data_IF_301705225561
#
_entry.id   IF_301705225561
#
_cell.length_a   1.000
_cell.length_b   1.000
_cell.length_c   1.000
_cell.angle_alpha   90.00
_cell.angle_beta   90.00
_cell.angle_gamma   90.00
#
_symmetry.space_group_name_H-M   'P 1'
#
loop_
_entity.id
_entity.type
_entity.pdbx_description
1 polymer ?
#
# COMPACT_ATOMS: atom_id res chain seq x y z
N UNK A 1 5.50 -28.55 -12.28
CA UNK A 1 6.75 -27.80 -12.78
C UNK A 1 6.53 -26.92 -12.35
N UNK A 2 6.98 -26.15 -10.48
CA UNK A 2 7.26 -25.70 -9.89
C UNK A 2 8.31 -24.16 -10.30
N UNK A 3 9.43 -25.07 -10.47
CA UNK A 3 10.32 -23.96 -10.48
C UNK A 3 10.28 -22.73 -11.58
N UNK A 4 9.90 -22.65 -12.59
CA UNK A 4 9.87 -21.30 -13.74
C UNK A 4 8.73 -20.47 -12.93
N UNK A 5 7.75 -20.89 -12.59
CA UNK A 5 7.36 -19.93 -11.75
C UNK A 5 7.12 -18.72 -10.37
N UNK A 6 8.30 -19.49 -10.00
CA UNK A 6 9.18 -18.73 -8.77
C UNK A 6 10.24 -18.19 -9.12
N UNK A 7 10.55 -18.03 -10.22
CA UNK A 7 11.94 -17.29 -11.13
C UNK A 7 11.46 -16.30 -11.57
N UNK A 8 10.15 -16.42 -11.94
CA UNK A 8 9.36 -14.82 -12.67
C UNK A 8 8.61 -14.61 -11.88
N UNK A 9 8.68 -14.82 -10.27
CA UNK A 9 7.86 -14.11 -9.42
C UNK A 9 9.40 -12.99 -8.83
N UNK A 10 10.53 -13.76 -8.40
CA UNK A 10 11.38 -13.10 -7.75
C UNK A 10 12.05 -12.19 -8.99
N UNK A 11 11.98 -12.31 -9.96
CA UNK A 11 12.42 -11.46 -11.07
C UNK A 11 11.01 -9.92 -11.37
N UNK A 12 9.77 -10.24 -11.02
CA UNK A 12 8.94 -9.09 -11.02
C UNK A 12 9.39 -8.33 -10.04
N UNK A 13 9.47 -9.02 -8.51
CA UNK A 13 9.61 -8.31 -7.66
C UNK A 13 10.98 -7.28 -7.49
N UNK A 14 12.22 -7.80 -8.07
CA UNK A 14 13.40 -7.66 -8.61
C UNK A 14 13.09 -6.10 -9.58
N UNK A 15 12.38 -6.30 -10.49
CA UNK A 15 11.94 -5.09 -11.21
C UNK A 15 11.43 -4.05 -10.40
N UNK A 16 10.31 -3.86 -9.76
CA UNK A 16 9.72 -3.20 -8.89
C UNK A 16 10.50 -2.52 -7.86
N UNK A 17 11.40 -3.16 -7.27
CA UNK A 17 12.52 -2.80 -6.23
C UNK A 17 13.45 -1.72 -7.21
N UNK A 18 13.82 -2.06 -7.82
CA UNK A 18 15.10 -1.26 -8.78
C UNK A 18 13.88 0.09 -9.36
N UNK A 19 12.87 -0.27 -9.51
CA UNK A 19 12.42 0.99 -9.64
C UNK A 19 12.19 1.85 -8.71
N UNK A 20 11.78 1.70 -8.22
CA UNK A 20 11.24 2.18 -6.20
C UNK A 20 12.84 2.72 -5.95
N UNK A 21 14.00 1.78 -6.09
CA UNK A 21 15.42 2.72 -6.00
C UNK A 21 15.66 3.73 -6.18
N UNK A 22 14.58 4.10 -7.74
CA UNK A 22 15.30 5.09 -8.56
C UNK A 22 14.02 6.62 -8.24
N UNK A 23 13.25 6.62 -7.20
CA UNK A 23 12.55 7.32 -6.48
C UNK A 23 13.03 7.63 -4.98
N UNK A 24 13.23 9.06 -4.79
CA UNK A 24 13.64 9.21 -3.60
C UNK A 24 12.46 9.82 -2.79
N UNK A 25 11.29 10.09 -3.46
CA UNK A 25 9.95 10.68 -2.88
C UNK A 25 8.87 11.36 -3.18
N UNK A 26 7.42 11.24 -2.67
CA UNK A 26 6.30 11.47 -3.47
C UNK A 26 5.63 12.71 -2.35
N UNK A 27 5.07 13.38 -3.08
CA UNK A 27 4.14 14.56 -2.61
C UNK A 27 2.80 14.01 -2.83
N UNK A 28 1.80 14.20 -1.52
CA UNK A 28 0.45 14.20 -2.21
C UNK A 28 -0.20 15.35 -2.29
N UNK A 29 -1.92 15.73 -3.26
CA UNK A 29 -2.34 16.83 -3.25
C UNK A 29 -2.23 17.46 -1.78
N UNK A 30 -2.78 17.13 -0.68
CA UNK A 30 -2.54 17.68 0.69
C UNK A 30 -1.42 17.76 0.95
N UNK A 31 -0.33 17.89 0.47
CA UNK A 31 1.35 18.58 1.21
C UNK A 31 1.45 17.24 2.14
N UNK A 32 1.46 15.82 1.74
CA UNK A 32 2.06 15.31 2.98
C UNK A 32 3.03 14.48 1.90
N UNK A 33 4.49 13.95 2.38
CA UNK A 33 5.43 13.56 1.83
C UNK A 33 5.83 12.29 1.57
N UNK A 34 6.40 11.06 1.36
CA UNK A 34 6.40 9.93 1.45
C UNK A 34 7.93 9.95 1.22
N UNK A 35 9.33 9.52 1.87
CA UNK A 35 10.49 9.29 1.19
C UNK A 35 10.28 7.33 1.05
N UNK A 36 11.12 7.12 0.89
CA UNK A 36 11.73 5.43 0.66
C UNK A 36 13.34 5.85 1.30
N UNK A 37 12.75 5.22 2.22
CA UNK A 37 14.08 4.37 2.75
C UNK A 37 14.81 2.89 1.74
N UNK A 38 16.11 2.43 2.41
CA UNK A 38 16.90 1.14 1.69
C UNK A 38 16.42 0.20 1.65
N UNK A 39 14.86 -0.18 2.39
CA UNK A 39 14.40 -1.41 2.68
C UNK A 39 13.00 -1.21 1.67
N UNK A 40 12.85 0.13 0.87
CA UNK A 40 11.64 0.29 -0.09
C UNK A 40 10.80 0.53 0.71
N UNK A 41 11.00 0.71 1.75
CA UNK A 41 9.54 1.22 2.87
C UNK A 41 9.61 2.75 2.37
N UNK A 42 8.17 3.13 2.96
CA UNK A 42 8.18 4.38 2.85
C UNK A 42 8.14 5.19 4.74
N UNK A 43 9.10 6.64 4.69
CA UNK A 43 8.87 7.14 5.95
C UNK A 43 7.62 8.41 5.55
N UNK A 44 6.52 8.45 5.93
CA UNK A 44 5.66 9.51 6.12
C UNK A 44 5.29 10.52 6.82
N UNK A 45 5.89 11.78 5.99
CA UNK A 45 5.74 12.90 6.61
C UNK A 45 4.43 13.99 6.56
N UNK A 46 3.47 13.75 7.36
CA UNK A 46 2.22 14.75 7.84
C UNK A 46 2.38 16.29 7.04
N UNK A 47 1.41 16.65 6.43
CA UNK A 47 1.29 18.39 6.42
C UNK A 47 1.61 19.20 7.48
N UNK A 48 1.01 18.54 8.64
CA UNK A 48 0.91 19.54 9.54
C UNK A 48 2.70 19.72 10.14
N UNK A 49 3.48 18.47 9.57
CA UNK A 49 5.32 18.79 10.09
C UNK A 49 5.27 18.06 11.59
N UNK A 50 4.30 17.54 12.16
CA UNK A 50 4.73 17.13 13.53
C UNK A 50 5.37 15.69 14.02
N UNK A 51 5.41 14.94 12.86
CA UNK A 51 5.91 13.61 13.20
C UNK A 51 6.52 13.10 11.32
N UNK A 52 7.24 11.99 11.47
CA UNK A 52 7.74 10.81 10.57
C UNK A 52 7.28 9.46 11.50
N UNK A 53 6.19 9.12 10.30
CA UNK A 53 5.62 7.45 10.56
C UNK A 53 6.19 6.66 9.34
N UNK A 54 6.96 5.35 9.93
CA UNK A 54 7.24 4.84 9.13
C UNK A 54 6.30 3.52 8.39
N UNK A 55 6.12 3.26 7.54
CA UNK A 55 5.23 2.56 6.83
C UNK A 55 5.40 1.72 6.54
N UNK A 56 4.85 -0.19 6.98
CA UNK A 56 5.41 -1.46 6.54
C UNK A 56 5.04 -1.52 4.97
N UNK A 57 4.11 -1.00 4.41
CA UNK A 57 3.77 -1.21 2.94
C UNK A 57 3.14 -0.06 2.65
N UNK A 58 3.70 0.81 1.78
CA UNK A 58 2.66 1.26 0.64
C UNK A 58 2.59 1.34 -0.50
N UNK A 59 1.11 1.13 -1.29
CA UNK A 59 0.43 1.18 -2.68
C UNK A 59 -0.31 2.11 -3.23
N UNK A 60 -0.18 2.04 -4.32
CA UNK A 60 -1.03 3.12 -5.08
C UNK A 60 -2.14 3.06 -5.85
N UNK A 61 -3.15 3.19 -5.64
CA UNK A 61 -4.69 2.80 -6.55
C UNK A 61 -4.97 3.62 -7.26
N UNK A 62 -5.66 3.45 -8.51
CA UNK A 62 -6.36 4.03 -9.02
C UNK A 62 -7.76 4.07 -8.75
N UNK A 63 -8.82 5.27 -8.14
CA UNK A 63 -10.00 5.14 -7.94
C UNK A 63 -10.56 6.43 -8.70
N UNK A 64 -11.82 6.06 -8.79
CA UNK A 64 -12.65 7.33 -9.07
C UNK A 64 -13.13 7.40 -7.59
N UNK A 65 -14.54 8.12 -8.14
CA UNK A 65 -15.19 9.50 -6.38
C UNK A 65 -16.33 8.22 -6.11
N UNK A 66 -17.11 7.33 -6.84
CA UNK A 66 -17.55 6.34 -6.22
C UNK A 66 -16.83 5.49 -5.20
N UNK A 67 -15.65 4.27 -5.93
CA UNK A 67 -14.79 3.92 -5.57
C UNK A 67 -14.18 4.86 -4.24
N UNK A 68 -13.82 5.64 -4.53
CA UNK A 68 -13.42 6.63 -3.35
C UNK A 68 -13.96 6.53 -2.20
N UNK A 69 -15.45 6.62 -2.17
CA UNK A 69 -16.41 7.24 -1.08
C UNK A 69 -16.33 5.34 -0.48
N UNK A 70 -16.71 4.74 -1.22
CA UNK A 70 -16.73 3.39 -0.92
C UNK A 70 -15.60 2.80 0.23
N UNK A 71 -14.24 3.20 -0.61
CA UNK A 71 -13.25 2.61 0.53
C UNK A 71 -12.89 3.89 1.53
N UNK A 72 -13.29 5.21 1.33
CA UNK A 72 -13.73 5.87 2.86
C UNK A 72 -14.84 5.44 3.65
N UNK A 73 -15.76 5.02 3.36
CA UNK A 73 -16.77 4.79 4.37
C UNK A 73 -16.18 3.22 5.19
N UNK A 74 -15.70 2.31 4.27
CA UNK A 74 -15.55 0.72 5.08
C UNK A 74 -13.96 1.29 6.07
N UNK A 75 -13.70 2.52 5.58
CA UNK A 75 -12.28 2.80 6.57
C UNK A 75 -12.63 3.74 7.71
N UNK A 76 -14.10 4.56 7.65
CA UNK A 76 -14.44 4.69 9.18
C UNK A 76 -15.01 4.12 9.83
N UNK A 77 -15.88 3.32 9.20
CA UNK A 77 -16.70 2.16 10.11
C UNK A 77 -15.98 1.62 10.60
N UNK A 78 -15.31 2.40 11.81
CA UNK A 78 -14.86 1.83 12.82
C UNK A 78 -15.48 0.99 13.95
N UNK A 79 -16.39 1.08 13.75
CA UNK A 79 -17.56 0.44 14.85
C UNK A 79 -17.97 -1.11 14.97
N UNK A 80 -17.35 -1.82 14.48
CA UNK A 80 -17.80 -3.06 14.64
C UNK A 80 -19.22 -3.85 13.58
N UNK A 81 -19.91 -3.32 13.17
CA UNK A 81 -21.20 -3.67 13.47
C UNK A 81 -21.03 -4.33 12.07
N UNK A 82 -20.39 -3.44 10.98
CA UNK A 82 -20.32 -4.72 9.87
C UNK A 82 -19.54 -5.43 9.43
N UNK A 83 -18.34 -5.15 10.28
CA UNK A 83 -16.66 -5.74 9.86
C UNK A 83 -16.55 -5.75 8.88
N UNK A 84 -16.24 -4.76 8.12
CA UNK A 84 -15.46 -4.11 6.80
C UNK A 84 -14.28 -3.76 7.33
N UNK A 85 -13.21 -3.83 6.32
CA UNK A 85 -11.94 -3.65 7.00
C UNK A 85 -11.18 -3.55 5.20
N UNK A 86 -10.58 -2.31 5.23
CA UNK A 86 -9.40 -2.64 4.00
C UNK A 86 -8.00 -3.13 4.34
N UNK A 87 -7.63 -3.97 3.01
CA UNK A 87 -6.93 -4.47 3.66
C UNK A 87 -5.88 -4.03 1.88
N UNK A 88 -4.58 -4.72 1.93
CA UNK A 88 -3.49 -5.02 0.74
C UNK A 88 -4.12 -6.43 1.35
N UNK A 89 -4.06 -6.46 -0.17
CA UNK A 89 -4.62 -8.24 -0.33
C UNK A 89 -3.35 -8.43 -1.63
N UNK A 90 -2.85 -9.60 -1.35
CA UNK A 90 -2.48 -10.61 -2.93
C UNK A 90 -3.80 -11.79 -2.74
N UNK A 91 -4.09 -11.95 -4.49
CA UNK A 91 -4.53 -12.76 -4.57
C UNK A 91 -3.92 -14.02 -5.20
N UNK A 92 -4.42 -15.47 -4.43
CA UNK A 92 -3.48 -16.19 -4.30
C UNK A 92 -4.01 -17.28 -5.50
N UNK A 93 -3.40 -18.40 -6.30
CA UNK A 93 -3.61 -18.45 -7.28
C UNK A 93 -4.99 -19.44 -7.31
N UNK A 94 -5.72 -20.07 -6.17
CA UNK A 94 -7.17 -20.22 -6.27
C UNK A 94 -8.15 -19.07 -5.51
N UNK A 95 -7.54 -17.73 -6.03
CA UNK A 95 -8.68 -16.61 -5.94
C UNK A 95 -8.44 -16.01 -4.16
N UNK A 96 -7.83 -17.12 -3.14
CA UNK A 96 -8.29 -16.57 -2.10
C UNK A 96 -7.36 -15.16 -1.70
N UNK A 97 -7.41 -14.32 -0.52
CA UNK A 97 -7.29 -13.13 -0.76
C UNK A 97 -5.45 -13.71 0.89
N UNK A 98 -4.33 -13.26 0.40
CA UNK A 98 -3.71 -13.23 1.20
C UNK A 98 -3.63 -11.51 2.09
N UNK A 99 -3.67 -11.43 3.10
CA UNK A 99 -3.48 -10.07 3.40
C UNK A 99 -2.10 -9.59 3.65
N UNK A 100 -1.24 -8.38 3.16
CA UNK A 100 -0.09 -7.89 2.96
C UNK A 100 -0.01 -6.85 4.07
N UNK A 101 0.98 -7.27 4.97
CA UNK A 101 1.47 -5.69 6.08
C UNK A 101 2.42 -5.25 5.95
N UNK A 102 3.39 -5.77 4.95
CA UNK A 102 4.59 -5.86 5.16
C UNK A 102 5.01 -5.90 3.75
N UNK A 103 5.94 -5.06 2.95
CA UNK A 103 6.20 -5.22 1.80
C UNK A 103 6.84 -6.52 1.27
N UNK A 104 7.69 -7.06 2.74
CA UNK A 104 8.41 -8.44 2.71
C UNK A 104 7.78 -9.61 2.19
N UNK A 105 6.60 -9.25 2.40
CA UNK A 105 5.43 -10.43 2.36
C UNK A 105 4.96 -10.79 1.05
N UNK A 106 5.15 -9.64 0.22
CA UNK A 106 4.63 -9.33 -1.48
C UNK A 106 5.25 -10.68 -2.01
N UNK A 107 4.49 -11.89 -2.38
CA UNK A 107 5.35 -12.82 -3.56
C UNK A 107 5.27 -12.59 -5.03
N UNK A 108 4.29 -11.68 -5.20
CA UNK A 108 3.61 -11.46 -6.59
C UNK A 108 3.32 -9.72 -7.09
N UNK A 109 3.67 -8.92 -7.00
CA UNK A 109 3.43 -7.16 -7.34
C UNK A 109 2.23 -6.77 -7.84
N UNK A 110 2.22 -7.80 -9.22
CA UNK A 110 1.18 -7.69 -10.15
C UNK A 110 -0.60 -8.38 -9.61
N UNK A 111 -0.33 -8.84 -8.64
CA UNK A 111 -1.40 -9.92 -8.18
C UNK A 111 -1.97 -8.91 -6.62
N UNK A 112 -1.34 -7.49 -6.41
CA UNK A 112 -1.73 -6.63 -5.69
C UNK A 112 -3.14 -6.02 -5.81
N UNK A 113 -3.67 -6.12 -4.45
CA UNK A 113 -5.12 -5.00 -4.50
C UNK A 113 -5.25 -4.49 -2.81
N UNK A 114 -6.12 -3.48 -3.25
CA UNK A 114 -6.59 -2.80 -2.48
C UNK A 114 -8.30 -3.32 -2.11
N UNK A 115 -8.64 -4.21 -1.28
CA UNK A 115 -9.33 -4.73 -0.74
C UNK A 115 -10.43 -3.96 0.32
N UNK A 116 -11.36 -4.44 0.19
CA UNK A 116 -12.63 -4.22 1.76
C UNK A 116 -13.25 -5.71 1.45
N UNK A 117 -12.72 -6.21 3.05
CA UNK A 117 -13.24 -7.45 3.69
C UNK A 117 -13.95 -7.43 4.28
N UNK A 118 -14.99 -8.27 4.09
CA UNK A 118 -16.15 -8.61 5.04
C UNK A 118 -15.99 -10.11 5.75
N UNK A 119 -15.91 -10.31 6.99
CA UNK A 119 -15.81 -11.89 7.16
C UNK A 119 -14.77 -12.91 6.63
N UNK A 120 -13.64 -12.06 6.10
CA UNK A 120 -12.92 -12.64 5.66
C UNK A 120 -13.03 -12.73 3.98
N UNK A 121 -13.91 -12.61 3.51
CA UNK A 121 -14.46 -12.69 1.84
C UNK A 121 -13.85 -10.97 1.43
N UNK A 122 -13.27 -11.29 0.22
CA UNK A 122 -12.87 -9.84 -0.20
C UNK A 122 -14.28 -9.49 -1.15
N UNK A 123 -14.79 -8.12 -0.87
CA UNK A 123 -16.10 -7.99 -1.19
C UNK A 123 -15.72 -7.32 -2.66
N UNK A 124 -15.06 -5.98 -2.72
CA UNK A 124 -14.70 -4.90 -3.20
C UNK A 124 -13.25 -4.85 -3.07
N UNK A 125 -12.47 -4.89 -4.54
CA UNK A 125 -11.39 -4.49 -4.62
C UNK A 125 -10.42 -4.12 -5.66
N UNK A 126 -9.74 -3.16 -5.73
CA UNK A 126 -9.09 -2.62 -6.55
C UNK A 126 -7.73 -3.18 -7.05
N UNK A 127 -7.13 -3.03 -8.25
CA UNK A 127 -5.61 -3.49 -8.69
C UNK A 127 -4.83 -2.22 -7.98
N UNK A 128 -3.86 -2.88 -7.32
CA UNK A 128 -2.99 -1.61 -6.53
C UNK A 128 -1.12 -1.96 -6.87
N UNK A 129 -0.74 -0.79 -7.11
CA UNK A 129 0.82 -1.32 -7.39
C UNK A 129 1.65 -0.92 -6.32
N UNK A 130 2.77 -1.10 -6.34
CA UNK A 130 3.87 -0.81 -5.13
C UNK A 130 4.74 0.27 -5.95
N UNK A 131 4.63 1.01 -7.08
CA UNK A 131 4.97 2.10 -7.27
C UNK A 131 4.39 3.22 -7.82
N UNK A 132 4.80 4.59 -7.41
CA UNK A 132 4.06 5.59 -7.33
C UNK A 132 3.70 6.25 -8.96
N UNK A 133 2.72 6.66 -8.87
CA UNK A 133 2.54 7.29 -10.48
C UNK A 133 1.30 8.39 -9.85
N UNK A 134 1.40 9.55 -10.73
CA UNK A 134 0.91 10.73 -10.83
C UNK A 134 -0.52 10.46 -10.74
N UNK A 135 -1.54 11.03 -10.07
CA UNK A 135 -3.06 11.29 -10.39
C UNK A 135 -3.69 9.52 -9.33
N UNK A 136 -2.49 8.84 -9.00
CA UNK A 136 -2.98 7.69 -8.32
C UNK A 136 -3.28 7.93 -6.59
N UNK A 137 -4.47 7.96 -6.20
CA UNK A 137 -4.30 7.57 -4.71
C UNK A 137 -3.19 6.49 -3.90
N UNK A 138 -3.16 6.82 -3.04
CA UNK A 138 -1.64 6.14 -1.72
C UNK A 138 -2.54 5.62 -0.60
N UNK A 139 -2.29 4.26 -0.55
CA UNK A 139 -2.70 3.48 0.87
C UNK A 139 -2.02 3.37 1.64
N UNK A 140 -1.32 3.54 2.56
CA UNK A 140 -0.68 2.80 3.50
C UNK A 140 -0.70 2.40 5.02
N UNK A 141 -0.21 1.52 5.42
CA UNK A 141 -0.17 0.60 6.47
C UNK A 141 0.96 0.37 7.50
N UNK A 142 0.94 0.43 8.90
CA UNK A 142 1.89 0.45 9.28
C UNK A 142 1.80 -0.47 10.77
N UNK A 143 2.24 -1.22 11.26
CA UNK A 143 2.00 -2.29 12.29
C UNK A 143 3.39 -1.54 13.58
N UNK A 144 3.06 -1.25 15.08
CA UNK A 144 3.44 -0.53 15.85
C UNK A 144 3.33 -1.18 17.38
N UNK A 145 4.01 -1.28 18.39
CA UNK A 145 3.97 -2.04 19.35
C UNK A 145 3.31 0.04 20.41
N UNK A 146 2.40 -0.54 20.84
CA UNK A 146 2.31 0.73 22.20
C UNK A 146 1.61 -0.52 23.50
N UNK A 147 1.97 0.49 24.96
CA UNK A 147 2.16 -0.72 26.20
C UNK A 147 2.00 -1.89 26.19
N UNK A 148 2.52 -2.74 25.30
CA UNK A 148 2.86 -4.14 25.39
C UNK A 148 1.76 -4.79 24.43
N UNK A 149 1.09 -4.07 23.83
CA UNK A 149 0.24 -4.57 22.83
C UNK A 149 0.68 -4.08 20.86
N UNK A 150 0.17 -4.78 19.91
CA UNK A 150 0.82 -4.49 18.86
C UNK A 150 -0.59 -4.12 18.16
N UNK A 151 -0.27 -2.90 17.71
CA UNK A 151 -1.68 -1.85 16.69
C UNK A 151 -1.07 -2.13 15.45
N UNK A 152 -2.12 -1.94 14.91
CA UNK A 152 -2.27 -1.50 12.99
C UNK A 152 -2.76 -0.60 13.04
N UNK A 153 -2.61 0.67 12.63
CA UNK A 153 -2.75 1.83 11.46
C UNK A 153 -2.55 1.39 10.15
N UNK A 154 -3.80 2.05 9.47
CA UNK A 154 -4.26 2.03 7.86
C UNK A 154 -4.78 3.45 7.67
N UNK A 155 -4.75 4.00 6.46
CA UNK A 155 -4.45 4.96 5.87
C UNK A 155 -4.92 4.79 4.32
N UNK A 156 -6.10 5.57 3.83
CA UNK A 156 -6.57 6.16 2.63
C UNK A 156 -5.93 7.28 2.46
N UNK A 157 -4.68 8.13 1.83
CA UNK A 157 -4.25 9.08 1.54
C UNK A 157 -5.00 9.56 0.23
N UNK A 158 -4.64 11.36 0.12
CA UNK A 158 -4.71 11.92 -1.08
C UNK A 158 -4.17 11.19 -2.41
N UNK A 159 -4.28 11.80 -3.59
CA UNK A 159 -3.78 11.29 -5.11
C UNK A 159 -2.11 11.99 -4.59
N UNK A 160 -0.87 11.19 -5.71
CA UNK A 160 0.13 12.09 -5.65
C UNK A 160 0.15 13.32 -6.86
N UNK A 161 0.91 14.12 -6.63
CA UNK A 161 0.89 15.36 -7.36
C UNK A 161 2.01 15.15 -7.61
N UNK A 162 3.48 14.43 -7.29
CA UNK A 162 4.68 15.21 -7.62
C UNK A 162 5.13 13.75 -7.04
N UNK A 163 6.14 13.21 -7.93
CA UNK A 163 7.25 12.27 -7.78
C UNK A 163 8.99 13.05 -7.89
N UNK A 164 9.94 12.86 -6.63
CA UNK A 164 10.48 13.10 -6.92
C UNK A 164 11.94 12.45 -6.94
N UNK A 165 12.71 12.08 -8.23
CA UNK A 165 13.59 10.82 -8.48
C UNK A 165 15.22 11.10 -7.85
N UNK A 166 15.61 10.31 -7.41
CA UNK A 166 16.95 10.18 -7.25
C UNK A 166 17.82 11.03 -8.38
N UNK A 167 18.88 11.67 -7.98
CA UNK A 167 20.05 12.40 -9.06
C UNK A 167 20.32 11.38 -9.67
N UNK A 168 20.44 11.10 -10.83
CA UNK A 168 21.11 9.98 -12.01
C UNK A 168 22.87 10.50 -11.38
N UNK A 169 23.76 9.59 -10.54
CA UNK A 169 25.47 10.09 -10.42
C UNK A 169 26.22 10.03 -11.99
#
# INVERSE_FOLDING_TARGET
MPENFEIRKEEKLQEVVEQLRKIESFETERGSTYKYDDNERTRREKSSGEKFENQDITVFVDLDKQEQQDFLKAYRDRNKTTGEKIYIVERQLDDSPKIIRDIDKVNNPERLYLGIVRNNVLDQFKKAGLIPQKGLYVFDCRQFEKDGETFSERHLGHKIKEIIYKKSQ
#
